data_IF_599687816188
#
_entry.id   IF_599687816188
#
_cell.length_a   1.000
_cell.length_b   1.000
_cell.length_c   1.000
_cell.angle_alpha   90.00
_cell.angle_beta   90.00
_cell.angle_gamma   90.00
#
_symmetry.space_group_name_H-M   'P 1'
#
loop_
_entity.id
_entity.type
_entity.pdbx_description
1 polymer ?
#
# COMPACT_ATOMS: atom_id res chain seq x y z
N UNK A 1 -21.41 15.33 -1.97
CA UNK A 1 -21.49 15.67 -0.16
C UNK A 1 -23.00 16.93 -0.56
N UNK A 2 -22.09 18.27 -1.05
CA UNK A 2 -22.76 19.21 -1.19
C UNK A 2 -24.48 19.48 -1.98
N UNK A 3 -24.71 18.66 -2.69
CA UNK A 3 -25.87 18.21 -3.10
C UNK A 3 -26.60 17.35 -2.65
N UNK A 4 -26.59 16.04 -1.58
CA UNK A 4 -27.33 15.53 -0.64
C UNK A 4 -27.47 16.66 0.73
N UNK A 5 -27.04 17.59 0.54
CA UNK A 5 -27.18 18.83 2.06
C UNK A 5 -28.78 18.83 2.28
N UNK A 6 -29.04 19.33 0.79
CA UNK A 6 -30.37 20.34 0.32
C UNK A 6 -31.41 18.95 1.00
N UNK A 7 -31.66 18.28 1.08
CA UNK A 7 -32.21 17.22 1.25
C UNK A 7 -32.01 16.07 2.20
N UNK A 8 -31.53 16.65 2.97
CA UNK A 8 -30.94 15.64 4.62
C UNK A 8 -30.85 13.89 4.08
N UNK A 9 -30.33 14.13 2.80
CA UNK A 9 -29.97 12.51 2.16
C UNK A 9 -28.76 12.08 3.13
N UNK A 10 -28.51 10.89 3.44
CA UNK A 10 -27.69 10.22 4.04
C UNK A 10 -26.72 9.72 3.05
N UNK A 11 -25.17 9.69 3.43
CA UNK A 11 -24.28 9.26 2.38
C UNK A 11 -23.16 8.82 2.91
N UNK A 12 -22.98 7.34 2.14
CA UNK A 12 -22.05 6.54 2.28
C UNK A 12 -20.83 6.98 1.00
N UNK A 13 -19.30 7.63 1.81
CA UNK A 13 -18.34 7.84 1.04
C UNK A 13 -17.11 6.92 1.00
N UNK A 14 -16.85 5.69 -0.02
CA UNK A 14 -16.05 5.28 0.03
C UNK A 14 -14.51 5.87 -0.93
N UNK A 15 -14.05 6.54 -0.22
CA UNK A 15 -12.93 7.96 -0.88
C UNK A 15 -11.58 6.55 -0.88
N UNK A 16 -10.76 7.35 -1.53
CA UNK A 16 -9.32 6.53 -1.66
C UNK A 16 -8.65 7.35 -0.49
N UNK A 17 -6.77 7.29 -0.45
CA UNK A 17 -6.38 7.78 0.58
C UNK A 17 -4.59 7.61 0.37
N UNK A 18 -4.16 7.98 0.74
CA UNK A 18 -2.68 7.71 1.15
C UNK A 18 -2.56 6.20 1.98
N UNK A 19 -2.19 5.14 1.70
CA UNK A 19 -2.48 3.81 2.24
C UNK A 19 -0.69 3.65 2.52
N UNK A 20 -0.28 3.90 4.05
CA UNK A 20 0.75 3.38 4.54
C UNK A 20 1.47 2.34 4.53
N UNK A 21 2.38 2.14 4.58
CA UNK A 21 3.04 0.87 4.92
C UNK A 21 4.02 0.51 6.12
N UNK A 22 3.68 -0.38 7.28
CA UNK A 22 5.39 0.01 7.95
C UNK A 22 5.78 -1.23 7.98
N UNK A 23 7.13 -1.36 8.18
CA UNK A 23 8.02 -2.38 8.01
C UNK A 23 8.56 -2.68 9.11
N UNK A 24 8.49 -3.29 10.67
CA UNK A 24 8.96 -3.53 11.80
C UNK A 24 10.38 -3.91 11.27
N UNK A 25 11.13 -4.14 12.31
CA UNK A 25 12.54 -4.99 12.07
C UNK A 25 12.88 -6.02 12.19
N UNK A 26 11.56 -6.76 12.62
CA UNK A 26 11.03 -8.43 12.77
C UNK A 26 10.51 -8.87 11.52
N UNK A 27 10.17 -8.36 10.57
CA UNK A 27 9.41 -8.60 9.48
C UNK A 27 10.44 -9.23 8.41
N UNK A 28 10.00 -10.58 7.92
CA UNK A 28 9.72 -11.71 6.88
C UNK A 28 10.19 -10.25 5.77
N UNK A 29 11.37 -10.04 5.44
CA UNK A 29 11.59 -8.80 4.41
C UNK A 29 11.16 -9.63 3.02
N UNK A 30 11.14 -10.74 2.40
CA UNK A 30 10.90 -11.51 1.13
C UNK A 30 9.14 -11.71 1.27
N UNK A 31 8.48 -12.03 2.57
CA UNK A 31 6.72 -12.09 2.35
C UNK A 31 6.31 -10.83 2.59
N UNK A 32 7.02 -9.48 2.73
CA UNK A 32 6.61 -8.11 2.88
C UNK A 32 6.52 -7.51 1.29
N UNK A 33 7.95 -7.88 0.95
CA UNK A 33 8.11 -7.47 -0.41
C UNK A 33 7.12 -8.08 -1.44
N UNK A 34 6.79 -9.21 -1.72
CA UNK A 34 6.05 -9.93 -2.12
C UNK A 34 4.42 -9.23 -2.44
N UNK A 35 4.13 -9.35 -0.74
CA UNK A 35 2.93 -8.93 -0.37
C UNK A 35 2.65 -7.28 -1.07
N UNK A 36 3.69 -6.34 -0.80
CA UNK A 36 3.40 -4.77 -1.26
C UNK A 36 3.40 -5.04 -2.29
N UNK A 37 4.28 -5.50 -3.32
CA UNK A 37 4.30 -5.89 -4.86
C UNK A 37 2.94 -5.83 -5.10
N UNK A 38 2.42 -7.12 -5.16
CA UNK A 38 1.40 -7.38 -5.73
C UNK A 38 0.11 -6.29 -5.66
N UNK A 39 0.34 -5.81 -3.72
CA UNK A 39 -0.82 -4.49 -3.69
C UNK A 39 -0.48 -3.30 -4.38
N UNK A 40 0.67 -2.85 -5.11
CA UNK A 40 1.34 -1.89 -5.72
C UNK A 40 0.74 -1.91 -6.85
N UNK A 41 0.96 -3.51 -7.65
CA UNK A 41 0.70 -3.69 -9.07
C UNK A 41 -0.46 -4.62 -9.57
N UNK A 42 -1.62 -4.79 -8.61
CA UNK A 42 -2.79 -4.71 -8.73
C UNK A 42 -3.34 -3.59 -9.40
N UNK A 43 -3.93 -4.14 -10.78
CA UNK A 43 -4.70 -3.33 -11.42
C UNK A 43 -3.97 -1.85 -12.10
N UNK A 44 -2.46 -2.23 -12.16
CA UNK A 44 -1.45 -1.20 -12.47
C UNK A 44 -1.35 -0.02 -11.07
N UNK A 45 -2.03 -0.65 -10.12
CA UNK A 45 -1.70 0.25 -8.80
C UNK A 45 -3.11 1.25 -8.73
N UNK A 46 -4.26 1.01 -9.60
CA UNK A 46 -5.12 1.59 -9.27
C UNK A 46 -6.30 1.14 -8.61
N UNK A 47 -5.98 1.45 -7.31
CA UNK A 47 -6.57 0.94 -6.46
C UNK A 47 -7.18 1.87 -5.38
N UNK A 48 -8.40 2.14 -4.56
CA UNK A 48 -8.27 2.82 -3.63
C UNK A 48 -7.83 2.42 -2.10
N UNK A 49 -6.75 1.65 -2.35
CA UNK A 49 -5.97 1.10 -1.35
C UNK A 49 -5.02 0.63 -1.61
N UNK A 50 -4.15 0.67 -2.68
CA UNK A 50 -2.88 0.55 -3.05
C UNK A 50 -2.02 0.83 -1.96
N UNK A 51 -0.87 0.17 -1.45
CA UNK A 51 0.06 0.80 -0.94
C UNK A 51 1.06 2.12 -1.64
N UNK A 52 1.02 3.35 -0.85
CA UNK A 52 1.71 4.51 -0.84
C UNK A 52 2.67 4.94 -1.02
N UNK A 53 2.95 4.95 -0.17
CA UNK A 53 4.49 5.33 0.92
C UNK A 53 4.66 3.53 1.97
N UNK A 54 5.70 3.99 2.14
CA UNK A 54 6.18 3.13 3.46
C UNK A 54 7.51 3.54 4.45
N UNK A 55 7.45 3.19 5.72
CA UNK A 55 8.69 3.20 6.72
C UNK A 55 9.27 2.03 7.17
N UNK A 56 10.25 2.47 6.73
CA UNK A 56 11.20 0.95 7.41
C UNK A 56 12.68 1.64 8.18
N UNK A 57 13.35 0.73 8.84
CA UNK A 57 14.37 1.12 9.27
C UNK A 57 15.38 1.52 8.41
N UNK A 58 16.25 2.05 8.57
CA UNK A 58 17.25 2.65 7.48
C UNK A 58 18.40 1.45 6.91
N UNK A 59 18.81 0.90 7.91
CA UNK A 59 19.67 -0.46 7.59
C UNK A 59 18.62 -1.36 6.92
N UNK A 60 17.56 -1.61 6.83
CA UNK A 60 16.74 -3.01 6.22
C UNK A 60 16.43 -2.26 4.68
N UNK A 61 16.33 -0.81 4.45
CA UNK A 61 16.01 -0.29 2.71
C UNK A 61 16.33 -1.36 1.53
N UNK A 62 18.11 -1.66 1.89
CA UNK A 62 19.15 -1.76 0.49
C UNK A 62 18.30 -3.35 0.23
N UNK A 63 18.24 -4.38 1.32
CA UNK A 63 18.00 -5.40 1.33
C UNK A 63 16.67 -5.36 1.03
N UNK A 64 15.56 -4.77 1.03
CA UNK A 64 14.01 -4.92 1.03
C UNK A 64 13.54 -4.17 -0.59
N UNK A 65 14.90 -2.98 -1.15
CA UNK A 65 14.96 -2.83 -2.53
C UNK A 65 15.35 -4.13 -3.25
N UNK A 66 15.79 -5.05 -3.01
CA UNK A 66 16.48 -6.72 -3.70
C UNK A 66 15.59 -7.38 -3.26
N UNK A 67 14.63 -7.72 -2.22
CA UNK A 67 13.54 -8.73 -2.42
C UNK A 67 12.30 -8.22 -3.25
N UNK A 68 12.26 -6.81 -3.76
CA UNK A 68 11.36 -6.38 -4.39
C UNK A 68 11.08 -6.91 -6.23
N UNK A 69 12.88 -7.08 -6.13
CA UNK A 69 12.90 -7.23 -7.86
C UNK A 69 12.38 -8.57 -8.17
N UNK A 70 12.62 -8.88 -9.56
CA UNK A 70 11.64 -9.69 -10.16
C UNK A 70 12.34 -11.17 -9.98
N UNK A 71 13.88 -10.69 -9.91
CA UNK A 71 14.72 -12.07 -9.51
C UNK A 71 14.69 -12.70 -8.48
N UNK A 72 13.96 -12.34 -7.15
CA UNK A 72 14.19 -12.65 -6.12
C UNK A 72 12.61 -13.80 -5.80
N UNK A 73 11.89 -13.75 -6.74
CA UNK A 73 11.09 -14.61 -6.77
C UNK A 73 11.00 -15.80 -7.15
N UNK A 74 11.26 -16.70 -7.10
CA UNK A 74 11.22 -18.26 -6.79
C UNK A 74 10.32 -18.83 -7.63
#
# INVERSE_FOLDING_TARGET
>A
MRAAAENLTPVTLELGGLTPVIIDPSAKLNDAAASIVYGKLLNGGQTCIAPDYMWIEASSQASFIQECSPSSVS
#
